data_IF_923308468492
#
_entry.id   IF_923308468492
#
_cell.length_a   1.000
_cell.length_b   1.000
_cell.length_c   1.000
_cell.angle_alpha   90.00
_cell.angle_beta   90.00
_cell.angle_gamma   90.00
#
_symmetry.space_group_name_H-M   'P 1'
#
loop_
_entity.id
_entity.type
_entity.pdbx_description
1 polymer ?
#
# COMPACT_ATOMS: atom_id res chain seq x y z
N UNK A 1 -44.92 16.89 -6.34
CA UNK A 1 -44.13 16.49 -4.79
C UNK A 1 -43.02 16.87 -4.85
N UNK A 2 -42.62 18.09 -3.90
CA UNK A 2 -41.27 18.63 -3.45
C UNK A 2 -40.55 17.48 -2.78
N UNK A 3 -39.96 16.95 -3.47
CA UNK A 3 -38.15 16.26 -2.97
C UNK A 3 -38.06 16.97 -1.85
N UNK A 4 -37.83 16.96 -0.47
CA UNK A 4 -37.28 17.21 0.93
C UNK A 4 -35.85 16.40 0.15
N UNK A 5 -35.14 17.31 0.09
CA UNK A 5 -33.67 17.15 -0.13
C UNK A 5 -32.95 17.00 1.85
N UNK A 6 -33.35 16.16 2.13
CA UNK A 6 -32.36 15.55 2.76
C UNK A 6 -31.29 16.41 3.70
N UNK A 7 -30.59 17.57 3.94
CA UNK A 7 -29.60 17.68 4.48
C UNK A 7 -28.59 16.52 4.71
N UNK A 8 -27.95 15.64 4.49
CA UNK A 8 -27.30 14.81 5.01
C UNK A 8 -25.87 15.90 5.67
N UNK A 9 -26.39 15.28 7.50
CA UNK A 9 -25.36 15.87 7.90
C UNK A 9 -23.69 15.52 8.26
N UNK A 10 -23.87 14.33 8.20
CA UNK A 10 -22.48 13.50 7.97
C UNK A 10 -22.47 12.83 6.33
N UNK A 11 -22.18 13.26 5.62
CA UNK A 11 -21.69 12.67 4.45
C UNK A 11 -20.77 11.72 4.51
N UNK A 12 -20.50 10.02 3.96
CA UNK A 12 -19.98 9.54 3.46
C UNK A 12 -18.55 9.45 3.10
N UNK A 13 -18.89 10.85 2.09
CA UNK A 13 -17.72 11.54 1.30
C UNK A 13 -18.34 12.92 1.04
N UNK A 14 -16.95 13.61 1.01
CA UNK A 14 -16.92 14.99 0.33
C UNK A 14 -16.14 15.49 -0.70
N UNK A 15 -16.41 15.71 -1.90
CA UNK A 15 -15.32 16.07 -2.73
C UNK A 15 -14.31 17.00 -2.55
N UNK A 16 -12.96 16.52 -1.90
CA UNK A 16 -12.09 17.52 -2.18
C UNK A 16 -11.58 18.52 -3.51
N UNK A 17 -11.88 17.76 -4.72
CA UNK A 17 -12.12 18.34 -6.49
C UNK A 17 -11.83 19.72 -6.04
N UNK A 18 -11.61 20.45 -6.94
CA UNK A 18 -11.64 21.61 -7.96
C UNK A 18 -11.24 21.62 -9.22
N UNK A 19 -11.34 22.71 -9.76
CA UNK A 19 -10.73 22.85 -11.71
C UNK A 19 -9.62 22.11 -11.67
N UNK A 20 -8.33 21.59 -10.96
CA UNK A 20 -7.32 21.39 -11.24
C UNK A 20 -7.08 20.03 -11.33
N UNK A 21 -8.57 18.76 -10.58
CA UNK A 21 -8.54 17.63 -11.19
C UNK A 21 -9.02 17.39 -12.34
N UNK A 22 -10.32 18.75 -12.41
CA UNK A 22 -11.05 18.48 -14.07
C UNK A 22 -10.19 18.38 -15.23
N UNK A 23 -9.01 19.55 -15.03
CA UNK A 23 -8.10 19.89 -15.83
C UNK A 23 -7.34 18.85 -16.13
N UNK A 24 -7.03 18.48 -15.43
CA UNK A 24 -5.57 16.93 -14.91
C UNK A 24 -6.48 15.85 -15.52
N UNK A 25 -7.35 15.49 -15.56
CA UNK A 25 -8.39 14.27 -16.63
C UNK A 25 -8.60 14.72 -17.90
N UNK A 26 -8.69 15.88 -18.28
CA UNK A 26 -9.01 16.85 -19.59
C UNK A 26 -7.67 16.33 -20.37
N UNK A 27 -6.39 16.64 -19.49
CA UNK A 27 -5.11 16.53 -20.04
C UNK A 27 -4.84 15.22 -20.51
N UNK A 28 -5.41 14.16 -19.89
CA UNK A 28 -5.31 12.51 -19.92
C UNK A 28 -6.05 12.29 -21.15
N UNK A 29 -7.71 12.44 -21.18
CA UNK A 29 -7.73 12.66 -22.25
C UNK A 29 -7.71 12.88 -23.34
N UNK A 30 -6.51 13.80 -23.25
CA UNK A 30 -6.00 14.98 -24.60
C UNK A 30 -5.33 14.16 -25.10
N UNK A 31 -4.33 13.37 -24.35
CA UNK A 31 -3.20 12.95 -24.76
C UNK A 31 -3.37 11.60 -25.26
N UNK A 32 -4.42 10.80 -25.45
CA UNK A 32 -4.65 9.49 -25.17
C UNK A 32 -4.09 8.25 -24.37
N UNK A 33 -3.34 8.49 -23.74
CA UNK A 33 -2.62 7.57 -22.89
C UNK A 33 -3.50 7.19 -22.09
N UNK A 34 -4.20 6.37 -21.65
CA UNK A 34 -5.02 5.53 -20.29
C UNK A 34 -4.99 4.66 -19.76
N UNK A 35 -4.49 3.96 -20.13
CA UNK A 35 -3.26 3.02 -19.07
C UNK A 35 -2.15 3.52 -18.86
N UNK A 36 -1.80 2.93 -17.33
CA UNK A 36 -0.80 3.39 -16.58
C UNK A 36 0.68 4.27 -17.65
N UNK A 37 1.33 5.15 -16.89
CA UNK A 37 2.11 5.70 -17.86
C UNK A 37 2.64 6.58 -17.35
N UNK A 38 3.42 8.20 -17.84
CA UNK A 38 4.38 9.29 -16.92
C UNK A 38 3.29 10.40 -15.60
N UNK A 39 2.01 10.27 -15.85
CA UNK A 39 1.22 10.89 -14.93
C UNK A 39 1.31 9.72 -13.70
N UNK A 40 1.37 8.78 -13.53
CA UNK A 40 1.61 7.90 -12.69
C UNK A 40 2.81 7.46 -12.21
N UNK A 41 3.69 7.28 -13.08
CA UNK A 41 5.13 7.57 -12.74
C UNK A 41 5.62 8.94 -12.10
N UNK A 42 5.31 10.04 -12.11
CA UNK A 42 5.46 10.94 -11.16
C UNK A 42 4.60 11.52 -10.08
N UNK A 43 3.66 10.41 -10.59
CA UNK A 43 2.96 10.57 -8.75
C UNK A 43 3.22 9.51 -7.98
N UNK A 44 3.72 8.66 -8.36
CA UNK A 44 4.80 7.92 -7.38
C UNK A 44 6.10 8.34 -6.85
N UNK A 45 6.69 9.06 -7.72
CA UNK A 45 7.80 9.70 -7.39
C UNK A 45 7.44 10.94 -6.30
N UNK A 46 6.19 11.59 -6.54
CA UNK A 46 6.23 12.77 -5.30
C UNK A 46 5.56 12.32 -3.99
N UNK A 47 4.39 11.15 -4.27
CA UNK A 47 4.25 10.49 -3.13
C UNK A 47 5.17 9.65 -1.90
N UNK A 48 6.02 8.88 -2.86
CA UNK A 48 7.52 8.71 -2.16
C UNK A 48 8.10 9.73 -1.07
N UNK A 49 8.39 11.10 -1.98
CA UNK A 49 9.14 12.14 -1.39
C UNK A 49 8.40 12.84 -0.30
N UNK A 50 6.81 13.04 -0.69
CA UNK A 50 6.45 13.02 0.62
C UNK A 50 6.05 12.32 2.08
N UNK A 51 6.25 11.44 1.77
CA UNK A 51 5.94 10.13 3.41
C UNK A 51 7.67 10.15 3.82
N UNK A 52 8.52 10.33 2.70
CA UNK A 52 10.04 10.33 3.20
C UNK A 52 10.08 9.07 3.09
N UNK A 53 9.75 8.29 1.70
CA UNK A 53 9.97 6.66 1.50
C UNK A 53 11.14 6.95 0.14
N UNK A 54 11.62 6.06 0.12
CA UNK A 54 12.28 5.50 -0.94
C UNK A 54 11.53 5.45 -2.80
N UNK A 55 10.32 4.41 -2.46
CA UNK A 55 9.76 4.32 -3.95
C UNK A 55 8.31 4.02 -3.48
N UNK A 56 7.56 4.33 -4.17
CA UNK A 56 5.90 3.59 -3.93
C UNK A 56 5.48 3.13 -5.10
N UNK A 57 4.71 2.88 -5.28
CA UNK A 57 4.08 1.85 -6.74
C UNK A 57 2.27 1.85 -6.66
N UNK A 58 1.56 2.57 -7.16
CA UNK A 58 0.97 2.93 -7.62
C UNK A 58 -0.38 1.82 -8.51
N UNK A 59 -1.09 1.30 -7.69
CA UNK A 59 -2.28 0.18 -7.65
C UNK A 59 -3.21 0.62 -8.02
N UNK A 60 -4.27 0.01 -8.36
CA UNK A 60 -5.55 0.32 -8.50
C UNK A 60 -7.31 0.21 -7.47
N UNK A 61 -6.54 0.26 -6.18
CA UNK A 61 -7.40 0.24 -4.63
C UNK A 61 -6.43 -0.02 -3.86
N UNK A 62 -6.39 0.39 -2.44
CA UNK A 62 -5.72 -0.04 -1.09
C UNK A 62 -5.69 -1.63 -1.38
N UNK A 63 -6.92 -2.21 -1.39
CA UNK A 63 -7.17 -3.85 -1.39
C UNK A 63 -6.22 -4.46 -2.35
N UNK A 64 -5.95 -3.85 -3.74
CA UNK A 64 -4.88 -3.84 -4.26
C UNK A 64 -3.50 -4.02 -3.66
N UNK A 65 -3.41 -2.83 -2.93
CA UNK A 65 -2.35 -2.27 -2.39
C UNK A 65 -1.33 -3.52 -1.09
N UNK A 66 -2.73 -3.86 -0.37
CA UNK A 66 -2.39 -4.75 0.82
C UNK A 66 -2.08 -5.96 -0.08
N UNK A 67 -2.95 -6.80 -1.40
CA UNK A 67 -2.26 -8.18 -1.80
C UNK A 67 -0.79 -7.61 -2.20
N UNK A 68 -0.83 -6.90 -3.49
CA UNK A 68 0.89 -6.42 -4.15
C UNK A 68 1.68 -6.54 -2.88
N UNK A 69 1.73 -5.94 -1.65
CA UNK A 69 2.37 -5.92 -0.17
C UNK A 69 2.84 -7.24 -0.01
N UNK A 70 1.99 -7.84 0.65
CA UNK A 70 1.57 -9.21 1.01
C UNK A 70 2.18 -10.59 -0.13
N UNK A 71 2.09 -10.49 -1.75
CA UNK A 71 2.80 -11.07 -2.57
C UNK A 71 3.89 -11.01 -2.59
N UNK A 72 4.55 -10.12 -2.34
CA UNK A 72 6.05 -9.36 -2.51
C UNK A 72 6.99 -10.10 -1.75
N UNK A 73 6.91 -10.19 -0.58
CA UNK A 73 7.08 -10.81 0.76
C UNK A 73 7.27 -12.15 0.63
N UNK A 74 6.62 -13.07 -0.47
CA UNK A 74 6.61 -14.18 -1.02
C UNK A 74 7.61 -14.72 -1.91
N UNK A 75 8.15 -13.26 -2.89
CA UNK A 75 9.16 -13.58 -3.80
C UNK A 75 10.53 -12.57 -3.50
N UNK A 76 10.80 -12.21 -2.63
CA UNK A 76 11.44 -12.00 -2.24
C UNK A 76 13.27 -12.91 -2.18
N UNK A 77 14.18 -12.50 -2.57
CA UNK A 77 14.81 -13.13 -1.97
C UNK A 77 16.02 -13.23 -0.83
N UNK A 78 15.15 -12.62 -0.20
CA UNK A 78 16.11 -11.94 1.55
C UNK A 78 15.64 -12.48 2.31
N UNK A 79 16.17 -14.43 2.69
CA UNK A 79 15.67 -14.88 3.99
C UNK A 79 14.96 -14.19 5.03
N UNK A 80 15.67 -13.03 5.63
CA UNK A 80 15.10 -12.62 6.86
C UNK A 80 13.71 -12.05 6.49
N UNK A 81 13.36 -11.51 5.34
CA UNK A 81 12.20 -10.95 4.82
C UNK A 81 11.36 -11.69 4.41
N UNK A 82 11.40 -12.66 3.49
CA UNK A 82 10.81 -13.70 3.27
C UNK A 82 9.66 -14.44 4.08
N UNK A 83 8.39 -14.44 3.60
CA UNK A 83 7.35 -15.20 3.78
C UNK A 83 6.85 -16.54 3.14
N UNK A 84 6.46 -17.38 4.20
CA UNK A 84 5.73 -18.72 3.42
C UNK A 84 4.40 -18.87 3.94
N UNK A 85 3.75 -19.94 3.21
CA UNK A 85 2.63 -20.65 3.83
C UNK A 85 3.40 -21.30 5.12
N UNK A 86 2.24 -21.09 5.90
CA UNK A 86 2.36 -21.39 7.43
C UNK A 86 2.81 -20.48 8.54
N UNK A 87 3.40 -19.45 8.12
CA UNK A 87 4.02 -18.40 8.72
C UNK A 87 3.10 -17.61 9.78
N UNK A 88 3.48 -17.27 10.99
CA UNK A 88 2.43 -16.63 11.58
C UNK A 88 2.52 -15.10 11.55
N UNK A 89 1.65 -14.57 11.19
CA UNK A 89 0.84 -13.02 11.73
C UNK A 89 -0.01 -12.89 12.26
N UNK A 90 0.77 -11.51 13.37
CA UNK A 90 -0.48 -11.08 14.03
C UNK A 90 -1.49 -10.05 13.50
N UNK A 91 -2.79 -9.85 13.76
CA UNK A 91 -3.49 -8.67 13.05
C UNK A 91 -4.09 -8.46 14.10
N UNK A 92 -4.68 -7.11 13.73
CA UNK A 92 -5.78 -6.58 14.82
C UNK A 92 -6.90 -7.24 14.41
N UNK A 93 -7.69 -6.96 16.01
CA UNK A 93 -9.42 -8.01 15.87
C UNK A 93 -10.23 -7.13 15.25
N UNK A 94 -10.08 -5.71 15.05
CA UNK A 94 -10.60 -4.48 14.20
C UNK A 94 -10.12 -4.18 13.03
N UNK A 95 -10.30 -4.17 11.97
CA UNK A 95 -9.97 -3.39 10.32
C UNK A 95 -10.65 -3.69 9.21
N UNK A 96 -10.61 -3.44 8.19
CA UNK A 96 -11.26 -4.00 6.71
C UNK A 96 -10.39 -5.10 6.21
N UNK A 97 -11.65 -5.82 5.76
CA UNK A 97 -11.49 -7.16 5.55
C UNK A 97 -10.59 -7.66 4.66
N UNK A 98 -10.23 -6.54 3.42
CA UNK A 98 -8.80 -6.75 2.74
C UNK A 98 -7.60 -6.40 3.42
N UNK A 99 -7.14 -6.03 4.77
CA UNK A 99 -6.40 -5.97 5.20
C UNK A 99 -5.60 -7.51 5.58
N UNK A 100 -6.95 -8.22 6.01
CA UNK A 100 -6.94 -10.17 5.98
C UNK A 100 -7.15 -11.03 5.15
N UNK A 101 -7.66 -10.71 3.59
CA UNK A 101 -7.83 -11.58 2.55
C UNK A 101 -6.61 -11.85 2.17
N UNK A 102 -5.92 -10.88 1.96
CA UNK A 102 -4.09 -11.49 0.88
C UNK A 102 -3.64 -11.86 1.85
N UNK A 103 -3.47 -12.28 3.45
CA UNK A 103 -2.64 -12.48 4.23
C UNK A 103 -3.62 -14.21 4.21
N UNK A 104 -4.83 -14.71 4.28
CA UNK A 104 -5.44 -15.81 3.79
C UNK A 104 -4.95 -16.72 2.87
N UNK A 105 -4.97 -15.74 2.27
CA UNK A 105 -4.97 -16.03 0.32
C UNK A 105 -3.45 -16.76 0.01
N UNK A 106 -2.82 -16.33 0.86
CA UNK A 106 -1.21 -16.34 0.70
C UNK A 106 -0.50 -17.51 1.85
N UNK A 107 -1.89 -18.03 2.57
CA UNK A 107 -1.74 -19.26 3.36
C UNK A 107 -0.87 -18.84 4.54
N UNK A 108 -0.73 -17.60 5.00
CA UNK A 108 -0.66 -17.03 6.46
C UNK A 108 -1.35 -17.45 7.51
N UNK A 109 -0.85 -17.98 8.40
CA UNK A 109 -1.83 -18.20 10.22
C UNK A 109 -1.72 -17.03 10.96
N UNK A 110 -3.14 -16.50 11.15
CA UNK A 110 -3.60 -15.08 11.21
C UNK A 110 -3.48 -14.86 12.68
N UNK A 111 -3.25 -15.02 13.41
CA UNK A 111 -3.11 -14.78 15.01
C UNK A 111 -4.23 -13.34 15.48
N UNK A 112 -5.04 -13.14 16.04
CA UNK A 112 -6.28 -11.89 16.07
C UNK A 112 -5.70 -11.43 16.80
N UNK A 113 -5.39 -10.37 17.64
CA UNK A 113 -5.50 -9.28 18.87
C UNK A 113 -6.42 -8.57 19.13
N UNK A 114 -7.05 -8.25 20.49
CA UNK A 114 -7.92 -7.42 20.24
C UNK A 114 -7.49 -5.98 20.26
N UNK A 115 -8.15 -4.64 20.20
CA UNK A 115 -8.04 -3.66 20.12
C UNK A 115 -8.05 -2.63 22.26
N UNK A 116 -7.57 -1.83 21.74
CA UNK A 116 -7.67 -1.00 23.12
C UNK A 116 -8.96 0.03 22.30
N UNK A 117 -9.65 0.01 23.42
CA UNK A 117 -11.41 0.33 22.96
C UNK A 117 -11.16 2.26 22.79
N UNK A 118 -10.19 2.95 23.85
CA UNK A 118 -9.81 4.27 23.78
C UNK A 118 -8.69 4.99 22.47
N UNK A 119 -8.26 4.10 21.96
CA UNK A 119 -6.99 4.12 21.03
C UNK A 119 -7.28 3.32 19.79
N UNK A 120 -8.29 2.69 20.08
CA UNK A 120 -8.65 2.04 18.57
C UNK A 120 -7.76 0.99 18.22
N UNK A 121 -6.37 1.40 18.62
CA UNK A 121 -4.57 0.57 18.00
C UNK A 121 -4.94 -0.69 18.93
N UNK A 122 -4.04 -1.92 19.03
CA UNK A 122 -3.94 -2.93 19.71
C UNK A 122 -3.40 -2.66 21.16
N UNK A 123 -4.47 -3.54 21.69
CA UNK A 123 -4.18 -3.57 23.05
C UNK A 123 -2.73 -4.27 23.26
N UNK A 124 -1.89 -3.39 23.80
CA UNK A 124 -0.30 -3.63 24.12
C UNK A 124 0.37 -4.66 24.90
N UNK A 125 -1.05 -5.09 25.64
CA UNK A 125 -0.45 -6.20 26.47
C UNK A 125 -0.60 -7.61 26.01
N UNK A 126 -2.19 -7.51 25.62
CA UNK A 126 -2.72 -8.37 24.35
C UNK A 126 -1.49 -8.94 23.51
N UNK A 127 -1.22 -7.80 22.72
CA UNK A 127 -0.26 -8.13 21.88
C UNK A 127 1.21 -8.81 22.56
N UNK A 128 1.41 -8.11 23.28
CA UNK A 128 2.99 -8.46 24.20
C UNK A 128 2.83 -10.31 24.11
N UNK A 129 1.56 -10.98 24.88
CA UNK A 129 1.13 -11.91 25.23
C UNK A 129 0.85 -12.80 23.57
N UNK A 130 0.55 -12.26 22.75
CA UNK A 130 0.62 -13.22 21.72
C UNK A 130 1.88 -13.39 20.72
N UNK A 131 2.87 -12.21 21.07
CA UNK A 131 4.09 -12.78 20.02
C UNK A 131 5.22 -13.63 21.07
N UNK A 132 5.76 -14.86 19.83
CA UNK A 132 5.97 -15.63 20.34
C UNK A 132 7.52 -16.03 19.35
N UNK A 133 8.05 -17.41 19.90
CA UNK A 133 9.14 -17.80 18.33
C UNK A 133 8.56 -18.17 17.18
N UNK A 134 7.22 -18.08 17.16
CA UNK A 134 6.22 -18.51 15.92
C UNK A 134 6.38 -17.61 15.02
N UNK A 135 5.83 -16.02 15.75
CA UNK A 135 5.59 -15.08 15.00
C UNK A 135 6.79 -14.58 14.02
N UNK A 136 6.20 -14.25 13.03
CA UNK A 136 7.23 -13.41 11.58
C UNK A 136 6.69 -12.43 11.12
N UNK A 137 5.28 -11.94 11.48
CA UNK A 137 4.92 -10.33 11.08
C UNK A 137 4.03 -9.89 12.19
N UNK A 138 3.69 -8.65 12.27
CA UNK A 138 2.57 -8.39 12.52
C UNK A 138 2.18 -7.43 11.66
N UNK A 139 0.57 -7.07 11.25
CA UNK A 139 0.44 -5.91 10.28
C UNK A 139 -0.27 -5.00 11.41
N UNK A 140 0.43 -3.78 10.73
CA UNK A 140 -0.32 -2.47 11.72
C UNK A 140 -1.32 -1.71 11.18
N UNK A 141 -2.41 -1.42 12.08
CA UNK A 141 -3.60 -0.42 10.96
C UNK A 141 -3.81 0.22 12.25
N UNK A 142 -3.51 1.74 11.13
CA UNK A 142 -3.68 2.96 12.35
C UNK A 142 -5.20 2.97 11.93
N UNK A 143 -5.85 3.32 13.11
CA UNK A 143 -7.53 2.66 12.55
C UNK A 143 -7.94 4.76 12.62
N UNK A 144 -8.52 4.77 11.93
CA UNK A 144 -9.07 6.13 11.90
C UNK A 144 -8.41 7.46 12.13
N UNK A 145 -6.97 7.18 11.60
CA UNK A 145 -6.37 8.32 11.81
C UNK A 145 -5.47 8.56 13.19
N UNK A 146 -5.68 7.82 13.81
CA UNK A 146 -5.08 7.56 15.09
C UNK A 146 -3.63 6.24 15.16
N UNK A 147 -2.03 7.09 15.37
CA UNK A 147 -0.94 6.26 15.39
C UNK A 147 -1.28 5.48 15.93
N UNK A 148 -0.77 3.51 15.85
CA UNK A 148 -0.31 2.89 17.13
C UNK A 148 1.00 3.48 17.56
N UNK A 149 1.22 2.80 18.71
CA UNK A 149 3.03 3.19 19.72
C UNK A 149 3.69 2.64 19.27
N UNK A 150 4.54 3.42 18.37
CA UNK A 150 5.11 2.29 17.32
C UNK A 150 6.90 1.86 18.43
N UNK A 151 6.99 3.05 19.45
CA UNK A 151 8.19 2.79 20.06
C UNK A 151 8.04 1.66 21.03
N UNK A 152 6.72 1.31 21.75
CA UNK A 152 6.33 0.29 22.52
C UNK A 152 5.97 -1.25 21.62
N UNK A 153 5.36 -1.06 20.34
CA UNK A 153 5.76 -2.47 19.50
C UNK A 153 6.84 -2.87 18.74
N UNK A 154 8.02 -1.92 18.87
CA UNK A 154 9.26 -1.97 18.65
C UNK A 154 9.78 -2.43 19.72
N UNK A 155 10.01 -2.00 20.90
CA UNK A 155 10.18 -2.52 22.22
C UNK A 155 10.04 -4.42 22.60
N UNK A 156 8.55 -4.15 22.47
CA UNK A 156 7.82 -5.56 22.21
C UNK A 156 8.76 -6.80 21.49
N UNK A 157 8.38 -6.16 20.06
CA UNK A 157 9.63 -7.08 18.86
C UNK A 157 10.63 -7.06 19.17
N UNK A 158 11.34 -6.33 20.02
CA UNK A 158 12.78 -6.63 20.73
C UNK A 158 13.78 -6.72 19.48
N UNK A 159 14.94 -8.08 19.51
CA UNK A 159 15.68 -8.71 18.49
C UNK A 159 15.04 -9.53 17.83
N UNK A 160 13.96 -9.58 18.21
CA UNK A 160 13.15 -11.01 16.98
C UNK A 160 12.95 -10.68 15.51
N UNK A 161 13.00 -11.31 14.56
CA UNK A 161 13.43 -11.01 13.27
C UNK A 161 11.64 -10.92 12.92
N UNK A 162 10.83 -10.18 13.29
CA UNK A 162 9.19 -9.93 12.82
C UNK A 162 9.65 -8.76 11.89
N UNK A 163 8.82 -9.08 11.09
CA UNK A 163 8.40 -7.91 9.83
C UNK A 163 7.23 -7.11 10.27
N UNK A 164 7.47 -5.83 10.64
CA UNK A 164 6.04 -4.56 10.83
C UNK A 164 5.75 -4.18 9.58
N UNK A 165 4.52 -4.80 9.38
CA UNK A 165 3.72 -4.17 7.77
C UNK A 165 3.04 -2.88 8.60
N UNK A 166 2.34 -2.12 7.14
CA UNK A 166 1.38 -1.17 7.79
C UNK A 166 0.17 -1.24 6.52
N UNK A 167 -0.82 -1.30 7.28
CA UNK A 167 -1.96 -1.10 6.50
C UNK A 167 -2.37 0.49 7.13
N UNK A 168 -2.59 1.60 6.01
CA UNK A 168 -2.43 3.19 6.38
C UNK A 168 -3.69 3.49 5.56
N UNK A 169 -4.45 2.69 5.21
CA UNK A 169 -5.42 3.36 4.37
C UNK A 169 -6.22 4.24 4.86
N UNK A 170 -6.27 4.18 6.11
CA UNK A 170 -7.52 5.17 6.94
C UNK A 170 -6.79 6.62 7.71
N UNK A 171 -5.37 6.25 7.54
CA UNK A 171 -4.48 7.21 7.89
C UNK A 171 -3.52 8.36 7.17
N UNK A 172 -3.51 8.12 5.84
CA UNK A 172 -2.77 8.98 4.91
C UNK A 172 -2.72 10.53 5.37
N UNK A 173 -1.55 10.91 6.01
CA UNK A 173 -0.68 11.97 6.06
C UNK A 173 -0.88 11.94 7.91
N UNK A 174 -1.49 11.13 8.66
CA UNK A 174 -1.37 10.91 9.98
C UNK A 174 0.37 10.73 10.58
N UNK A 175 0.84 11.28 11.53
CA UNK A 175 2.26 11.24 12.38
C UNK A 175 2.38 10.45 13.63
N UNK A 176 3.54 9.66 13.72
CA UNK A 176 4.14 9.42 15.48
C UNK A 176 4.87 10.28 15.38
N UNK A 177 5.29 10.97 15.82
CA UNK A 177 7.15 11.84 16.53
C UNK A 177 7.52 12.41 15.55
N UNK A 178 6.40 13.26 14.81
CA UNK A 178 6.74 14.02 13.25
C UNK A 178 6.94 12.69 12.15
N UNK A 179 7.34 11.56 12.34
CA UNK A 179 7.45 10.75 11.48
C UNK A 179 5.85 10.13 10.84
N UNK A 180 5.62 10.15 9.46
CA UNK A 180 4.09 10.05 9.02
C UNK A 180 4.24 8.18 9.05
N UNK A 181 2.90 7.75 9.28
CA UNK A 181 2.66 6.19 9.20
C UNK A 181 2.68 5.85 8.10
N UNK A 182 2.39 4.72 7.87
CA UNK A 182 2.58 3.85 6.56
C UNK A 182 4.24 4.08 6.12
N UNK A 183 5.06 4.10 7.03
CA UNK A 183 6.35 4.38 6.92
C UNK A 183 7.14 3.53 7.85
N UNK A 184 6.57 3.20 8.97
CA UNK A 184 7.54 2.70 10.14
C UNK A 184 7.91 0.89 9.85
N UNK A 185 7.29 0.48 9.12
CA UNK A 185 7.54 -0.92 8.48
C UNK A 185 8.24 -1.06 7.39
N UNK A 186 8.20 -2.26 6.98
CA UNK A 186 9.38 -2.59 5.48
C UNK A 186 8.51 -1.90 4.40
N UNK A 187 6.98 -2.65 4.44
CA UNK A 187 6.14 -1.77 3.88
C UNK A 187 5.55 -1.18 4.66
N UNK A 188 4.50 -0.08 3.65
CA UNK A 188 2.81 0.82 4.01
C UNK A 188 2.05 0.76 2.78
N UNK A 189 0.63 0.28 2.68
CA UNK A 189 -0.26 0.30 2.01
C UNK A 189 -1.19 1.93 2.46
N UNK A 190 -1.71 2.51 1.29
CA UNK A 190 -2.41 3.86 1.56
C UNK A 190 -3.48 3.60 0.22
N UNK A 191 -4.91 3.95 0.64
CA UNK A 191 -5.82 3.85 -0.34
C UNK A 191 -6.44 4.97 -0.86
N UNK A 192 -6.46 5.63 -1.96
CA UNK A 192 -6.93 6.68 -2.51
C UNK A 192 -8.27 7.18 -3.19
N UNK A 193 -9.13 6.23 -2.48
CA UNK A 193 -10.54 6.08 -2.80
C UNK A 193 -11.16 7.18 -2.59
N UNK A 194 -12.32 7.52 -3.46
CA UNK A 194 -12.83 8.93 -3.43
C UNK A 194 -13.45 9.22 -1.93
N UNK A 195 -13.62 8.36 -0.90
CA UNK A 195 -13.86 8.94 -0.05
C UNK A 195 -12.57 9.09 1.16
N UNK A 196 -11.44 8.94 1.06
CA UNK A 196 -10.25 8.70 1.49
C UNK A 196 -9.43 10.66 1.69
N UNK A 197 -8.87 10.41 2.34
CA UNK A 197 -7.68 11.73 2.65
C UNK A 197 -7.44 12.44 1.00
N UNK A 198 -6.97 11.92 0.05
CA UNK A 198 -6.82 12.34 -1.37
C UNK A 198 -7.76 11.07 -2.10
N UNK A 199 -8.15 11.88 -3.29
CA UNK A 199 -9.37 11.13 -4.26
C UNK A 199 -8.90 10.80 -5.43
N UNK A 200 -8.65 9.61 -6.21
CA UNK A 200 -7.91 9.34 -7.42
C UNK A 200 -8.73 8.37 -8.12
N UNK A 201 -10.38 8.47 -7.43
CA UNK A 201 -11.13 7.76 -8.11
C UNK A 201 -11.61 6.36 -7.54
N UNK A 202 -10.24 5.75 -7.96
CA UNK A 202 -9.99 4.50 -7.33
C UNK A 202 -8.51 4.27 -7.03
N UNK A 203 -7.99 3.85 -6.30
CA UNK A 203 -6.28 3.80 -6.68
C UNK A 203 -5.97 3.15 -4.90
N UNK A 204 -4.63 2.61 -5.07
CA UNK A 204 -3.99 2.44 -3.54
C UNK A 204 -2.16 2.59 -4.36
N UNK A 205 -1.43 2.95 -3.48
CA UNK A 205 -0.09 3.12 -3.01
C UNK A 205 0.31 1.79 -2.20
N UNK A 206 1.56 1.38 -2.07
CA UNK A 206 2.58 1.15 -2.02
C UNK A 206 3.67 1.50 -1.89
N UNK A 207 4.35 1.79 -0.63
CA UNK A 207 5.49 2.02 0.03
C UNK A 207 6.78 1.57 0.94
N UNK A 208 8.04 1.60 0.48
CA UNK A 208 9.20 1.19 0.92
C UNK A 208 10.71 1.40 0.31
N UNK A 209 11.28 1.38 1.32
CA UNK A 209 12.66 1.65 1.23
C UNK A 209 13.71 0.79 0.42
N UNK A 210 12.97 -0.81 0.09
CA UNK A 210 13.47 -2.26 -0.05
C UNK A 210 13.81 -1.96 -1.59
N UNK A 211 14.77 -2.03 -2.30
CA UNK A 211 14.92 -1.88 -4.17
C UNK A 211 14.19 -3.19 -4.24
N UNK A 212 14.65 -4.19 -3.81
CA UNK A 212 14.34 -5.36 -4.16
C UNK A 212 12.92 -5.64 -4.43
N UNK A 213 12.19 -5.49 -2.60
CA UNK A 213 10.47 -5.49 -2.81
C UNK A 213 9.48 -4.48 -3.81
N UNK A 214 10.62 -3.23 -4.12
CA UNK A 214 10.10 -2.24 -5.18
C UNK A 214 10.05 -3.11 -6.24
N UNK A 215 11.20 -3.45 -6.88
CA UNK A 215 11.30 -3.92 -8.45
C UNK A 215 10.37 -5.42 -8.65
N UNK A 216 9.85 -6.39 -7.56
CA UNK A 216 8.85 -7.54 -7.38
C UNK A 216 7.76 -6.90 -7.57
N UNK A 217 7.22 -5.74 -6.77
CA UNK A 217 6.39 -4.85 -6.87
C UNK A 217 5.72 -4.41 -8.05
N UNK A 218 6.49 -3.96 -8.62
CA UNK A 218 6.62 -3.35 -10.63
C UNK A 218 6.35 -4.42 -10.85
N UNK A 219 7.33 -5.73 -11.08
CA UNK A 219 7.05 -6.47 -11.51
C UNK A 219 5.34 -7.54 -11.33
N UNK A 220 4.99 -7.67 -10.60
CA UNK A 220 3.80 -8.31 -10.03
C UNK A 220 2.55 -7.29 -10.16
N UNK A 221 2.51 -6.08 -9.82
CA UNK A 221 1.66 -5.24 -10.39
C UNK A 221 1.44 -5.66 -11.75
N UNK A 222 1.75 -5.93 -12.90
CA UNK A 222 1.91 -5.94 -14.23
C UNK A 222 2.12 -7.45 -14.73
N UNK A 223 1.39 -8.61 -14.78
CA UNK A 223 1.28 -9.78 -14.66
C UNK A 223 2.62 -10.79 -14.35
N UNK A 224 3.68 -10.33 -13.64
CA UNK A 224 4.68 -10.56 -13.56
C UNK A 224 5.82 -10.34 -14.58
N UNK A 225 5.45 -9.28 -15.21
CA UNK A 225 6.70 -8.86 -16.72
C UNK A 225 7.89 -8.12 -15.82
N UNK A 226 9.04 -8.43 -16.77
CA UNK A 226 9.76 -7.27 -16.87
C UNK A 226 10.03 -5.85 -17.00
N UNK A 227 8.97 -6.02 -18.16
CA UNK A 227 8.81 -4.70 -18.89
C UNK A 227 8.84 -3.07 -18.20
N UNK A 228 8.67 -3.35 -17.06
CA UNK A 228 8.49 -2.45 -16.38
C UNK A 228 9.93 -2.27 -15.34
N UNK A 229 10.74 -2.63 -15.11
CA UNK A 229 11.41 -2.70 -14.69
C UNK A 229 12.68 -2.07 -15.26
N UNK A 230 13.70 -1.53 -14.35
CA UNK A 230 14.70 -1.04 -15.12
C UNK A 230 15.67 -2.25 -15.72
N UNK A 231 16.79 -1.08 -16.58
CA UNK A 231 17.77 -2.78 -17.20
C UNK A 231 18.31 -3.36 -16.00
N UNK A 232 19.16 -2.64 -15.44
CA UNK A 232 19.67 -3.14 -14.46
C UNK A 232 18.26 -3.55 -12.86
N UNK A 233 18.41 -4.55 -12.33
CA UNK A 233 17.01 -4.72 -11.56
C UNK A 233 17.32 -6.36 -10.37
N UNK A 234 16.36 -6.15 -9.15
CA UNK A 234 17.22 -6.94 -8.08
C UNK A 234 16.19 -8.17 -8.85
N UNK A 235 15.31 -8.76 -9.65
CA UNK A 235 14.31 -9.74 -10.08
C UNK A 235 15.51 -10.19 -10.67
N UNK A 236 15.74 -10.05 -12.05
CA UNK A 236 16.44 -10.77 -13.33
C UNK A 236 17.94 -10.32 -13.00
N UNK A 237 18.36 -9.97 -12.44
CA UNK A 237 19.54 -8.86 -12.72
C UNK A 237 19.88 -7.91 -14.16
N UNK A 238 19.72 -8.19 -15.17
CA UNK A 238 19.89 -6.96 -16.60
C UNK A 238 18.87 -7.77 -17.22
N UNK A 239 18.29 -7.27 -17.97
CA UNK A 239 17.13 -7.47 -19.00
C UNK A 239 18.03 -7.98 -20.57
N UNK A 240 17.12 -8.60 -21.32
CA UNK A 240 17.49 -9.10 -22.44
C UNK A 240 17.36 -7.27 -22.93
N UNK A 241 18.30 -7.37 -24.30
CA UNK A 241 18.49 -6.35 -25.37
C UNK A 241 17.49 -6.65 -26.30
N UNK A 242 16.72 -7.89 -26.21
CA UNK A 242 15.88 -8.62 -27.25
C UNK A 242 14.21 -7.78 -27.09
N UNK A 243 13.89 -6.78 -27.50
CA UNK A 243 12.54 -6.06 -27.39
C UNK A 243 11.41 -7.36 -26.76
N UNK A 244 11.39 -8.33 -28.56
CA UNK A 244 11.03 -9.32 -28.44
C UNK A 244 10.46 -10.23 -26.87
N UNK A 245 11.55 -10.47 -26.33
CA UNK A 245 11.82 -10.97 -25.22
C UNK A 245 11.40 -10.37 -24.14
N UNK A 246 11.79 -9.52 -24.08
CA UNK A 246 11.51 -8.42 -23.00
C UNK A 246 9.85 -8.50 -23.01
N UNK A 247 9.11 -8.17 -24.10
CA UNK A 247 7.83 -7.86 -24.13
C UNK A 247 6.83 -9.20 -23.53
N UNK A 248 7.91 -10.19 -24.04
CA UNK A 248 6.56 -11.33 -22.99
C UNK A 248 7.66 -12.34 -22.17
N UNK A 249 8.44 -11.57 -21.81
CA UNK A 249 9.34 -12.12 -20.49
C UNK A 249 8.02 -12.24 -19.11
N UNK A 250 7.91 -13.00 -18.17
CA UNK A 250 7.23 -13.00 -17.19
C UNK A 250 7.74 -13.85 -15.76
N UNK A 251 8.33 -13.49 -15.20
CA UNK A 251 9.23 -13.73 -14.37
C UNK A 251 8.66 -13.75 -12.69
N UNK A 252 7.18 -13.69 -12.68
CA UNK A 252 7.18 -13.54 -11.07
C UNK A 252 5.34 -14.02 -11.36
N UNK A 253 4.69 -14.72 -10.61
CA UNK A 253 3.07 -14.90 -10.71
C UNK A 253 2.27 -13.80 -10.38
N UNK A 254 2.29 -12.70 -11.15
CA UNK A 254 1.74 -11.16 -10.70
C UNK A 254 0.08 -11.75 -11.29
N UNK A 255 -0.48 -10.50 -11.09
CA UNK A 255 -1.66 -9.68 -11.24
C UNK A 255 -2.01 -8.81 -12.20
N UNK A 256 -3.04 -8.23 -12.62
CA UNK A 256 -3.12 -6.87 -13.40
C UNK A 256 -3.50 -6.02 -12.22
N UNK A 257 -2.76 -5.16 -11.40
CA UNK A 257 -3.32 -4.45 -10.66
C UNK A 257 -2.94 -2.84 -10.94
N UNK A 258 -2.92 -2.73 -12.29
CA UNK A 258 -2.11 -1.61 -12.58
C UNK A 258 -3.67 -0.16 -12.47
N UNK A 259 -2.82 0.88 -12.18
CA UNK A 259 -3.74 2.07 -11.91
C UNK A 259 -3.95 2.54 -13.49
N UNK A 260 -4.85 3.25 -13.47
CA UNK A 260 -5.14 4.30 -14.51
C UNK A 260 -4.02 5.57 -14.72
N UNK A 261 -3.83 5.98 -15.85
CA UNK A 261 -3.02 7.24 -16.40
C UNK A 261 -4.19 8.63 -15.56
N UNK A 262 -5.21 8.12 -15.51
CA UNK A 262 -6.13 9.48 -14.95
C UNK A 262 -6.11 9.58 -13.53
N UNK A 263 -5.90 7.99 -12.77
CA UNK A 263 -6.14 8.14 -11.45
C UNK A 263 -4.52 8.99 -10.84
N UNK A 264 -3.44 8.32 -11.20
CA UNK A 264 -2.00 9.03 -11.34
C UNK A 264 -2.37 10.17 -11.68
N UNK A 265 -2.64 11.36 -12.52
CA UNK A 265 -2.81 12.99 -13.18
C UNK A 265 -3.80 13.53 -11.64
N UNK A 266 -4.70 12.90 -11.27
CA UNK A 266 -5.98 13.14 -10.21
C UNK A 266 -4.80 12.81 -8.98
N UNK A 267 -3.67 12.12 -8.55
CA UNK A 267 -2.96 11.89 -7.39
C UNK A 267 -2.32 13.30 -7.30
N UNK A 268 -1.73 13.78 -8.73
CA UNK A 268 -0.54 14.65 -8.69
C UNK A 268 -1.36 15.97 -7.94
N UNK A 269 -2.59 16.21 -8.28
CA UNK A 269 -2.94 17.52 -7.51
C UNK A 269 -3.55 17.24 -6.20
N UNK A 270 -3.69 16.09 -6.22
CA UNK A 270 -4.30 15.91 -4.54
C UNK A 270 -3.99 15.70 -3.70
N UNK A 271 -2.29 15.44 -3.97
CA UNK A 271 -1.05 15.43 -3.20
C UNK A 271 -0.70 16.48 -2.67
N UNK A 272 -1.05 17.65 -3.10
CA UNK A 272 -0.79 19.13 -3.27
C UNK A 272 -1.45 19.72 -2.22
N UNK A 273 -3.01 19.10 -1.60
CA UNK A 273 -4.04 18.80 -0.76
C UNK A 273 -4.33 18.63 0.37
N UNK A 274 -3.09 17.64 0.51
CA UNK A 274 -2.79 16.71 1.77
C UNK A 274 -1.72 17.52 2.53
#
# INVERSE_FOLDING_TARGET
GECILMTIKFPLATTSWDQNEYDALQRVITSNMFSMGPEVKEFEKQFAKYFGSKYAVMVNSGSSANLLMTGALFYTKNEKVRLQPGDEIIVPAVSWSTTYYPLSQYGLVQKFVDIDLYTLNYDLSALEDAITDQTRAIMIVNLLGNPNDFEKIKELIGTRNILLLEDNCESMGAKYQSKYTGTFGIMGTFSSFFSHHISTMEGGIVVTDDEELYHIMLSMRSHGWTRNLPIENKVTGIKSDDVFEESFNFVLPGYNLRPLEMSGALGLEQIKKL
#
